data_IF_933860902857
#
_entry.id   IF_933860902857
#
_cell.length_a   1.000
_cell.length_b   1.000
_cell.length_c   1.000
_cell.angle_alpha   90.00
_cell.angle_beta   90.00
_cell.angle_gamma   90.00
#
_symmetry.space_group_name_H-M   'P 1'
#
loop_
_entity.id
_entity.type
_entity.pdbx_description
1 polymer ?
#
# COMPACT_ATOMS: atom_id res chain seq x y z
N UNK A 1 17.59 -9.71 5.31
CA UNK A 1 17.13 -8.88 3.85
C UNK A 1 16.18 -8.88 3.46
N UNK A 2 14.83 -8.40 4.12
CA UNK A 2 13.54 -8.60 3.41
C UNK A 2 14.15 -7.73 1.80
N UNK A 3 13.73 -8.69 0.59
CA UNK A 3 13.96 -8.52 -0.43
C UNK A 3 13.34 -7.39 -0.84
N UNK A 4 13.68 -5.44 -0.93
CA UNK A 4 12.73 -4.67 -1.23
C UNK A 4 12.48 -5.11 -3.36
N UNK A 5 11.48 -5.76 -2.76
CA UNK A 5 10.76 -5.56 -3.97
C UNK A 5 10.05 -4.35 -4.62
N UNK A 6 11.03 -3.67 -5.38
CA UNK A 6 10.45 -2.69 -6.18
C UNK A 6 8.58 -2.49 -6.35
N UNK A 7 7.65 -2.49 -5.35
CA UNK A 7 6.49 -2.94 -5.25
C UNK A 7 5.95 -1.63 -6.54
N UNK A 8 5.91 -1.59 -7.61
CA UNK A 8 5.76 -0.45 -8.43
C UNK A 8 4.20 -0.79 -8.66
N UNK A 9 2.98 0.05 -7.96
CA UNK A 9 1.80 0.10 -7.80
C UNK A 9 1.55 0.51 -9.37
N UNK A 10 0.19 0.02 -10.56
CA UNK A 10 -0.18 0.84 -11.23
C UNK A 10 -1.49 1.93 -10.85
N UNK A 11 -1.47 3.04 -11.69
CA UNK A 11 -1.64 4.33 -10.82
C UNK A 11 -3.58 3.96 -10.84
N UNK A 12 -3.87 2.84 -11.52
CA UNK A 12 -5.68 2.11 -10.58
C UNK A 12 -5.20 1.81 -9.57
N UNK A 13 -4.32 0.97 -9.26
CA UNK A 13 -3.90 0.63 -8.10
C UNK A 13 -3.90 1.03 -6.94
N UNK A 14 -2.91 2.41 -7.23
CA UNK A 14 -3.05 3.55 -6.30
C UNK A 14 -4.55 4.20 -6.35
N UNK A 15 -5.37 4.96 -7.68
CA UNK A 15 -6.59 5.38 -6.85
C UNK A 15 -7.06 4.56 -6.19
N UNK A 16 -7.85 3.37 -6.60
CA UNK A 16 -8.72 2.67 -5.59
C UNK A 16 -7.96 1.99 -4.65
N UNK A 17 -6.92 2.58 -3.83
CA UNK A 17 -5.87 2.81 -2.08
C UNK A 17 -6.76 3.88 -2.12
N UNK A 18 -6.42 5.05 -2.60
CA UNK A 18 -6.65 6.12 -2.01
C UNK A 18 -7.97 6.37 -1.89
N UNK A 19 -8.72 5.85 -2.88
CA UNK A 19 -10.37 5.71 -2.67
C UNK A 19 -10.90 4.74 -1.05
N UNK A 20 -10.37 3.70 -1.05
CA UNK A 20 -10.66 3.15 0.41
C UNK A 20 -10.08 3.46 1.04
N UNK A 21 -9.02 4.07 1.43
CA UNK A 21 -8.45 5.02 2.26
C UNK A 21 -8.79 6.58 2.77
N UNK A 22 -9.73 7.09 1.85
CA UNK A 22 -10.58 8.62 2.41
C UNK A 22 -11.74 8.11 2.80
N UNK A 23 -12.29 6.64 2.27
CA UNK A 23 -13.80 6.03 2.59
C UNK A 23 -13.38 5.74 4.16
N UNK A 24 -12.25 4.98 4.63
CA UNK A 24 -12.03 4.48 5.68
C UNK A 24 -11.74 5.04 6.79
N UNK A 25 -11.06 6.17 6.58
CA UNK A 25 -10.81 7.44 7.40
C UNK A 25 -10.74 8.98 7.58
N UNK A 26 -11.67 9.39 6.07
CA UNK A 26 -12.22 10.34 5.80
C UNK A 26 -11.13 10.98 5.04
N UNK A 27 -9.77 10.99 4.91
CA UNK A 27 -8.69 11.85 4.77
C UNK A 27 -8.50 11.50 3.32
N UNK A 28 -8.16 12.53 2.68
CA UNK A 28 -6.75 12.53 1.29
C UNK A 28 -5.82 12.66 1.44
N UNK A 29 -4.92 11.48 0.70
CA UNK A 29 -3.56 11.19 1.04
C UNK A 29 -3.04 11.17 -0.53
N UNK A 30 -1.62 11.89 -0.16
CA UNK A 30 -0.74 11.89 -1.33
C UNK A 30 -0.13 10.56 -2.12
N UNK A 31 0.02 10.23 -3.41
CA UNK A 31 0.45 9.02 -3.88
C UNK A 31 2.07 8.47 -3.16
N UNK A 32 2.76 9.13 -3.10
CA UNK A 32 4.12 9.03 -2.09
C UNK A 32 4.08 8.58 -0.64
N UNK A 33 2.25 8.93 -0.37
CA UNK A 33 2.34 8.41 1.25
C UNK A 33 1.53 6.82 1.11
N UNK A 34 0.80 7.09 0.09
CA UNK A 34 0.01 5.27 -0.25
C UNK A 34 0.83 4.30 -0.71
N UNK A 35 1.65 4.77 -1.38
CA UNK A 35 2.76 3.98 -1.62
C UNK A 35 3.27 3.10 -0.69
N UNK A 36 3.65 4.39 -0.13
CA UNK A 36 4.58 4.10 1.60
C UNK A 36 3.57 3.24 2.17
N UNK A 37 2.58 3.10 2.82
CA UNK A 37 1.49 2.04 3.41
C UNK A 37 1.16 1.40 2.77
N UNK A 38 0.65 1.43 1.67
CA UNK A 38 1.02 0.04 0.77
C UNK A 38 1.63 -0.99 1.01
N UNK A 39 3.09 -0.80 0.59
CA UNK A 39 4.27 -1.47 1.08
C UNK A 39 4.49 -1.82 2.24
N UNK A 40 4.05 -1.23 3.20
CA UNK A 40 4.23 -1.53 4.53
C UNK A 40 3.32 -2.80 4.69
N UNK A 41 1.92 -2.64 4.19
CA UNK A 41 0.80 -3.54 4.45
C UNK A 41 1.55 -4.77 3.51
N UNK A 42 1.55 -4.93 2.65
CA UNK A 42 2.46 -6.21 2.05
C UNK A 42 3.09 -6.98 2.77
N UNK A 43 3.84 -6.20 3.48
CA UNK A 43 5.10 -6.43 4.24
C UNK A 43 5.04 -7.71 5.38
N UNK A 44 3.80 -6.30 5.83
CA UNK A 44 2.88 -7.20 7.25
C UNK A 44 1.98 -8.74 6.56
N UNK A 45 1.20 -8.94 5.14
CA UNK A 45 0.82 -9.52 5.03
C UNK A 45 1.44 -10.84 4.22
N UNK A 46 3.00 -10.50 3.72
CA UNK A 46 4.18 -11.39 3.78
C UNK A 46 4.26 -11.94 5.14
N UNK A 47 4.45 -11.51 6.32
CA UNK A 47 5.22 -12.36 7.42
C UNK A 47 3.97 -12.82 7.89
N UNK A 48 2.93 -12.61 8.00
CA UNK A 48 1.36 -13.61 8.22
C UNK A 48 1.31 -14.62 7.43
N UNK A 49 1.30 -14.69 5.85
CA UNK A 49 1.09 -15.66 5.25
C UNK A 49 2.53 -16.31 4.53
N UNK A 50 3.48 -16.10 5.06
CA UNK A 50 4.56 -16.93 5.31
C UNK A 50 4.62 -18.19 6.06
N UNK A 51 4.19 -19.42 5.48
CA UNK A 51 4.59 -20.63 5.35
C UNK A 51 5.93 -20.94 5.79
#
# INVERSE_FOLDING_TARGET
MLNKMSINFTDEQLKEFKELYKKEFGEDISDEYAIKIASQFVDLLEAVYKK
#
